data_IF_811203821511
#
_entry.id   IF_811203821511
#
_cell.length_a   1.000
_cell.length_b   1.000
_cell.length_c   1.000
_cell.angle_alpha   90.00
_cell.angle_beta   90.00
_cell.angle_gamma   90.00
#
_symmetry.space_group_name_H-M   'P 1'
#
loop_
_entity.id
_entity.type
_entity.pdbx_description
1 polymer ?
#
# COMPACT_ATOMS: atom_id res chain seq x y z
N UNK A 1 -2.72 8.95 14.07
CA UNK A 1 -3.63 9.12 12.78
C UNK A 1 -2.15 8.90 11.78
N UNK A 2 -2.67 8.38 10.84
CA UNK A 2 -1.90 7.38 9.51
C UNK A 2 -1.95 8.10 8.46
N UNK A 3 -1.06 8.60 7.27
CA UNK A 3 -1.27 9.07 6.24
C UNK A 3 -0.42 8.18 5.22
N UNK A 4 -1.41 8.17 4.14
CA UNK A 4 -0.52 7.08 3.07
C UNK A 4 -0.57 7.68 1.66
N UNK A 5 0.38 7.79 0.98
CA UNK A 5 0.74 8.69 -0.50
C UNK A 5 1.30 7.65 -1.77
N UNK A 6 1.17 7.73 -2.87
CA UNK A 6 1.88 7.45 -3.85
C UNK A 6 3.54 8.79 -4.25
N UNK A 7 4.55 8.78 -3.95
CA UNK A 7 4.83 9.40 -3.89
C UNK A 7 5.82 9.23 -5.74
N UNK A 8 5.89 10.37 -6.39
CA UNK A 8 6.22 9.76 -7.58
C UNK A 8 5.35 8.78 -8.40
N UNK A 9 5.77 8.03 -9.41
CA UNK A 9 5.23 6.67 -9.66
C UNK A 9 5.98 5.37 -9.51
N UNK A 10 6.50 4.96 -8.44
CA UNK A 10 7.60 4.27 -8.01
C UNK A 10 7.83 4.07 -6.50
N UNK A 11 6.97 5.11 -5.38
CA UNK A 11 6.70 4.54 -3.67
C UNK A 11 5.76 4.93 -3.13
N UNK A 12 4.87 3.95 -2.44
CA UNK A 12 4.38 4.20 -1.50
C UNK A 12 4.99 4.47 -0.09
N UNK A 13 4.63 5.80 0.28
CA UNK A 13 4.74 6.02 1.89
C UNK A 13 3.93 6.33 2.34
N UNK A 14 4.13 5.86 3.67
CA UNK A 14 3.34 7.00 4.59
C UNK A 14 3.76 7.52 6.04
N UNK A 15 3.26 8.34 7.10
CA UNK A 15 3.62 9.14 8.16
C UNK A 15 2.88 8.98 9.07
N UNK A 16 3.13 8.55 10.51
CA UNK A 16 1.91 8.61 11.56
C UNK A 16 2.47 10.08 12.35
N UNK A 17 1.32 10.19 12.61
CA UNK A 17 0.61 11.51 13.14
C UNK A 17 0.37 11.42 14.96
N UNK A 18 0.92 11.73 16.01
CA UNK A 18 1.25 11.75 17.19
C UNK A 18 -0.04 12.48 17.90
N UNK A 19 -0.31 13.56 17.42
CA UNK A 19 -1.38 14.71 18.12
C UNK A 19 -0.82 16.02 17.52
N UNK A 20 0.54 15.93 17.75
CA UNK A 20 1.55 17.55 17.80
C UNK A 20 2.29 17.62 16.56
N UNK A 21 2.64 16.00 15.89
CA UNK A 21 3.91 16.24 14.92
C UNK A 21 3.49 15.13 14.14
N UNK A 22 4.21 15.01 12.94
CA UNK A 22 4.12 13.86 12.27
C UNK A 22 5.66 13.52 12.26
N UNK A 23 5.77 12.06 12.30
CA UNK A 23 7.50 11.47 11.57
C UNK A 23 7.46 11.81 10.27
N UNK A 24 8.61 11.38 10.59
CA UNK A 24 9.51 11.27 9.01
C UNK A 24 8.53 10.21 7.65
N UNK A 25 8.58 10.33 6.89
CA UNK A 25 7.80 9.62 5.91
C UNK A 25 8.76 8.39 5.91
N UNK A 26 8.11 7.32 5.94
CA UNK A 26 8.36 5.97 5.88
C UNK A 26 7.95 5.40 4.39
N UNK A 27 8.73 4.31 4.05
CA UNK A 27 8.40 3.37 3.44
C UNK A 27 8.14 2.29 3.31
N UNK A 28 7.21 2.61 2.13
CA UNK A 28 5.66 0.74 2.88
C UNK A 28 6.44 -0.06 1.29
N UNK A 29 6.69 0.46 -0.01
CA UNK A 29 7.02 -0.44 -0.95
C UNK A 29 7.41 0.99 -1.92
N UNK A 30 8.51 -0.05 -2.46
CA UNK A 30 8.72 1.00 -3.79
C UNK A 30 9.18 0.01 -5.18
N UNK A 31 8.76 0.43 -6.25
CA UNK A 31 9.04 -0.59 -7.56
C UNK A 31 8.47 0.39 -8.52
N UNK A 32 9.27 -0.42 -9.81
CA UNK A 32 9.22 0.10 -10.83
C UNK A 32 7.73 0.28 -11.69
N UNK A 33 7.24 -1.05 -11.35
CA UNK A 33 6.00 -1.53 -11.67
C UNK A 33 4.46 -1.34 -10.78
N UNK A 34 4.60 -0.33 -9.64
CA UNK A 34 3.63 0.49 -9.17
C UNK A 34 2.35 1.13 -10.12
N UNK A 35 1.04 0.37 -9.95
CA UNK A 35 0.30 1.15 -10.63
C UNK A 35 -0.61 2.18 -9.79
N UNK A 36 -0.11 2.85 -10.76
CA UNK A 36 -1.07 4.60 -10.27
C UNK A 36 -2.22 5.07 -11.53
N UNK A 37 -2.70 5.45 -10.89
CA UNK A 37 -3.97 6.12 -11.49
C UNK A 37 -4.57 6.70 -10.66
N UNK A 38 -5.86 7.50 -11.43
CA UNK A 38 -6.85 8.52 -10.77
C UNK A 38 -7.61 8.35 -9.68
N UNK A 39 -8.20 6.98 -9.37
CA UNK A 39 -9.34 6.44 -8.89
C UNK A 39 -9.05 6.17 -7.40
N UNK A 40 -7.61 5.06 -7.52
CA UNK A 40 -6.99 4.21 -6.48
C UNK A 40 -5.85 4.97 -6.00
N UNK A 41 -5.70 4.74 -4.49
CA UNK A 41 -4.30 5.17 -3.83
C UNK A 41 -3.70 4.31 -2.59
N UNK A 42 -2.87 4.15 -2.29
CA UNK A 42 -2.00 3.55 -1.14
C UNK A 42 -3.10 3.75 0.12
N UNK A 43 -3.56 2.76 1.03
CA UNK A 43 -3.87 2.90 1.99
C UNK A 43 -3.19 2.10 3.55
N UNK A 44 -3.73 2.47 4.42
CA UNK A 44 -2.68 2.38 5.71
C UNK A 44 -3.91 2.24 6.59
N UNK A 45 -3.95 0.98 7.50
CA UNK A 45 -4.96 0.68 8.48
C UNK A 45 -4.11 0.12 9.88
N UNK A 46 -4.23 0.87 10.59
CA UNK A 46 -3.87 0.30 12.21
C UNK A 46 -4.76 -0.75 12.80
N UNK A 47 -4.63 -1.74 13.14
CA UNK A 47 -5.07 -2.55 14.03
C UNK A 47 -5.28 -3.01 15.35
N UNK A 48 -6.02 -3.79 16.47
CA UNK A 48 -5.97 -2.88 17.81
C UNK A 48 -5.00 -3.64 18.47
N UNK A 49 -4.26 -4.56 18.26
CA UNK A 49 -2.46 -4.81 18.40
C UNK A 49 -1.57 -4.16 18.12
N UNK A 50 -1.87 -2.90 17.39
CA UNK A 50 -0.97 -1.88 17.14
C UNK A 50 -0.30 -2.53 15.60
N UNK A 51 -0.40 -3.74 14.86
CA UNK A 51 0.03 -3.60 13.21
C UNK A 51 -0.55 -3.23 12.68
N UNK A 52 0.43 -2.54 11.70
CA UNK A 52 -0.18 -1.81 10.69
C UNK A 52 -0.38 -2.61 9.26
N UNK A 53 -1.54 -2.62 8.67
CA UNK A 53 -1.34 -3.22 7.32
C UNK A 53 -1.69 -2.38 6.17
N UNK A 54 -0.90 -2.73 5.13
CA UNK A 54 -0.69 -1.36 4.00
C UNK A 54 -1.43 -2.02 2.66
N UNK A 55 -2.18 -1.78 1.74
CA UNK A 55 -2.28 -2.17 0.17
C UNK A 55 -1.96 -0.87 -0.57
N UNK A 56 -1.73 -1.33 -1.53
CA UNK A 56 -1.43 -0.81 -2.98
C UNK A 56 -1.20 -1.40 -4.46
N UNK A 57 -1.65 -1.11 -5.66
CA UNK A 57 -1.64 -1.92 -7.03
C UNK A 57 -0.55 -1.69 -7.58
N UNK A 58 -0.34 -2.91 -7.91
CA UNK A 58 1.28 -3.18 -8.99
C UNK A 58 0.68 -3.82 -10.20
N UNK A 59 1.50 -3.58 -10.95
CA UNK A 59 0.97 -4.20 -12.43
C UNK A 59 1.63 -5.47 -12.17
N UNK A 60 0.94 -6.45 -12.72
CA UNK A 60 0.82 -7.66 -12.84
C UNK A 60 1.00 -8.89 -13.79
N UNK A 61 1.52 -7.77 -15.71
CA UNK A 61 1.57 -8.08 -16.73
C UNK A 61 1.49 -6.67 -18.14
N UNK A 62 2.13 -6.68 -18.70
CA UNK A 62 2.44 -5.92 -19.95
C UNK A 62 1.44 -5.24 -20.25
N UNK A 63 0.31 -5.35 -19.87
CA UNK A 63 -1.02 -4.62 -19.94
C UNK A 63 -1.20 -3.29 -19.11
N UNK A 64 -1.94 -2.29 -19.56
CA UNK A 64 -1.54 -0.96 -19.00
C UNK A 64 -3.03 -1.35 -17.81
N UNK A 65 -3.64 -2.22 -17.31
CA UNK A 65 -4.85 -2.09 -16.92
C UNK A 65 -5.09 -3.76 -16.21
N UNK A 66 -3.68 -4.52 -15.81
CA UNK A 66 -3.65 -5.64 -14.97
C UNK A 66 -2.73 -5.58 -14.21
N UNK A 67 -3.15 -5.46 -13.07
CA UNK A 67 -3.06 -5.33 -11.64
C UNK A 67 -3.43 -6.02 -10.67
N UNK A 68 -2.59 -6.54 -9.62
CA UNK A 68 -3.08 -6.95 -8.03
C UNK A 68 -2.93 -6.00 -7.09
N UNK A 69 -3.72 -6.53 -6.19
CA UNK A 69 -3.38 -5.82 -4.99
C UNK A 69 -2.56 -6.22 -3.93
N UNK A 70 -1.50 -6.03 -3.53
CA UNK A 70 -0.86 -6.20 -2.93
C UNK A 70 -1.03 -5.88 -1.13
N UNK A 71 -0.62 -6.53 -0.65
CA UNK A 71 -1.38 -6.44 1.24
C UNK A 71 0.18 -6.69 1.87
N UNK A 72 1.10 -5.66 2.91
CA UNK A 72 1.98 -6.19 3.43
C UNK A 72 1.77 -5.81 4.94
N UNK A 73 2.73 -5.78 6.28
CA UNK A 73 2.12 -5.87 7.49
C UNK A 73 3.22 -5.07 7.82
N UNK A 74 2.95 -4.38 9.09
CA UNK A 74 4.09 -3.93 9.69
C UNK A 74 3.71 -3.84 11.29
N UNK A 75 4.60 -4.71 11.91
CA UNK A 75 5.02 -4.88 13.46
C UNK A 75 5.90 -4.01 14.36
N UNK A 76 6.37 -2.64 13.56
CA UNK A 76 7.24 -1.89 14.16
C UNK A 76 6.86 -0.34 13.77
N UNK A 77 5.67 -0.25 13.68
CA UNK A 77 5.03 1.21 13.69
C UNK A 77 5.15 1.73 11.84
N UNK A 78 5.53 0.83 10.68
CA UNK A 78 5.88 1.32 9.27
C UNK A 78 7.59 1.48 9.24
N UNK A 79 8.29 0.89 10.47
CA UNK A 79 9.95 0.83 9.95
C UNK A 79 10.11 0.21 8.91
N UNK A 80 9.71 -1.59 9.08
CA UNK A 80 9.53 -2.73 8.26
C UNK A 80 7.90 -2.86 8.02
N UNK A 81 8.34 -3.83 6.84
CA UNK A 81 7.00 -4.50 6.59
C UNK A 81 7.97 -5.91 5.64
N UNK A 82 6.81 -6.57 5.54
CA UNK A 82 6.59 -7.92 5.39
C UNK A 82 6.78 -7.88 4.13
N UNK A 83 7.13 -9.51 3.10
CA UNK A 83 6.39 -9.56 2.02
C UNK A 83 5.37 -9.64 1.55
N UNK A 84 5.17 -8.69 0.55
CA UNK A 84 3.59 -8.58 0.32
C UNK A 84 3.00 -9.63 -0.16
N UNK A 85 1.79 -10.16 0.24
CA UNK A 85 0.82 -11.53 -0.58
C UNK A 85 -0.06 -10.82 -1.09
N UNK A 86 -1.17 -11.56 -2.17
CA UNK A 86 -1.72 -11.14 -2.79
C UNK A 86 -3.02 -11.59 -2.42
N UNK A 87 -4.36 -11.20 -2.11
CA UNK A 87 -5.22 -11.71 -1.26
C UNK A 87 -6.01 -12.41 -1.90
N UNK A 88 -6.04 -12.49 -3.05
CA UNK A 88 -6.73 -13.07 -3.98
C UNK A 88 -6.15 -14.39 -4.56
N UNK A 89 -6.55 -15.37 -5.13
CA UNK A 89 -6.36 -17.14 -5.53
C UNK A 89 -7.02 -16.95 -7.33
N UNK A 90 -8.15 -16.08 -7.36
CA UNK A 90 -8.80 -16.08 -8.67
C UNK A 90 -7.89 -15.71 -9.47
N UNK A 91 -7.48 -16.25 -10.69
CA UNK A 91 -6.41 -16.10 -11.61
C UNK A 91 -7.50 -14.70 -12.55
N UNK A 92 -8.51 -14.28 -12.34
CA UNK A 92 -9.28 -13.26 -12.82
C UNK A 92 -8.32 -11.57 -13.32
N UNK A 93 -8.27 -10.86 -14.47
CA UNK A 93 -6.99 -10.30 -14.61
C UNK A 93 -7.80 -8.59 -14.38
N UNK A 94 -8.32 -8.98 -13.57
CA UNK A 94 -9.20 -7.22 -13.18
C UNK A 94 -9.72 -7.50 -12.11
N UNK A 95 -9.72 -6.70 -10.41
CA UNK A 95 -10.12 -6.41 -9.45
C UNK A 95 -10.51 -4.74 -9.57
N UNK A 96 -11.73 -4.71 -9.45
CA UNK A 96 -11.55 -2.78 -8.68
C UNK A 96 -11.73 -3.31 -6.98
N UNK A 97 -10.53 -2.73 -6.97
CA UNK A 97 -11.33 -2.67 -4.97
C UNK A 97 -11.23 -1.59 -4.74
N UNK A 98 -12.49 -0.66 -4.50
CA UNK A 98 -12.87 0.64 -3.13
C UNK A 98 -13.35 -0.44 -2.08
N UNK A 99 -11.99 0.20 -1.21
CA UNK A 99 -12.35 -0.36 0.21
C UNK A 99 -12.64 0.91 0.80
N UNK A 100 -13.89 1.13 1.28
CA UNK A 100 -14.49 2.27 2.29
C UNK A 100 -13.40 1.84 3.58
#
# INVERSE_FOLDING_TARGET
MVMSWTEGNNAVRMALFDGTSWTEARTIHQSETLFVNWADFPSVVGLSDGTLAAHWLELNGPGSYQYDVKIAFSFDEGLNWTTPIIPHDDRSKRELSVVI
#
